data_IF_803536662069
#
_entry.id   IF_803536662069
#
_cell.length_a   1.000
_cell.length_b   1.000
_cell.length_c   1.000
_cell.angle_alpha   90.00
_cell.angle_beta   90.00
_cell.angle_gamma   90.00
#
_symmetry.space_group_name_H-M   'P 1'
#
loop_
_entity.id
_entity.type
_entity.pdbx_description
1 polymer ?
#
# COMPACT_ATOMS: atom_id res chain seq x y z
N UNK A 1 4.87 26.06 14.57
CA UNK A 1 4.90 24.82 12.90
C UNK A 1 4.29 23.50 13.87
N UNK A 2 4.10 23.05 14.34
CA UNK A 2 3.71 21.65 14.28
C UNK A 2 2.32 21.57 14.05
N UNK A 3 1.12 23.08 14.02
CA UNK A 3 -0.24 22.92 14.11
C UNK A 3 -0.47 22.85 12.87
N UNK A 4 0.41 23.04 11.74
CA UNK A 4 0.16 23.45 10.65
C UNK A 4 0.30 21.88 9.73
N UNK A 5 1.41 21.11 10.25
CA UNK A 5 2.05 20.04 9.53
C UNK A 5 0.53 19.18 9.03
N UNK A 6 -0.14 18.53 9.76
CA UNK A 6 -1.55 18.02 9.73
C UNK A 6 -2.40 18.74 8.37
N UNK A 7 -2.40 19.69 8.21
CA UNK A 7 -2.40 20.82 7.28
C UNK A 7 -2.22 19.99 6.17
N UNK A 8 -0.58 20.57 6.25
CA UNK A 8 -0.02 20.21 4.70
C UNK A 8 -0.18 19.07 3.92
N UNK A 9 -0.29 18.30 5.23
CA UNK A 9 0.04 16.56 4.79
C UNK A 9 -1.90 16.45 3.91
N UNK A 10 -2.71 16.43 4.75
CA UNK A 10 -3.89 16.67 4.18
C UNK A 10 -4.45 17.56 2.67
N UNK A 11 -3.46 18.67 2.13
CA UNK A 11 -3.62 19.48 1.51
C UNK A 11 -3.02 18.69 0.41
N UNK A 12 -1.46 18.21 0.42
CA UNK A 12 -0.89 17.31 -0.40
C UNK A 12 -1.64 16.16 -0.59
N UNK A 13 -2.62 15.91 0.36
CA UNK A 13 -3.48 14.30 -0.30
C UNK A 13 -4.23 14.28 -1.01
N UNK A 14 -4.75 15.55 -1.17
CA UNK A 14 -6.01 16.28 -1.51
C UNK A 14 -5.53 16.40 -3.16
N UNK A 15 -4.23 17.23 -3.06
CA UNK A 15 -3.79 17.46 -4.45
C UNK A 15 -3.22 16.36 -5.50
N UNK A 16 -2.78 15.55 -4.83
CA UNK A 16 -2.73 14.12 -5.45
C UNK A 16 -4.05 13.35 -6.11
N UNK A 17 -4.83 13.32 -4.96
CA UNK A 17 -6.49 12.89 -5.28
C UNK A 17 -6.96 13.38 -6.07
N UNK A 18 -7.20 14.82 -6.20
CA UNK A 18 -7.70 15.46 -7.23
C UNK A 18 -6.95 14.87 -9.05
N UNK A 19 -5.64 15.19 -8.65
CA UNK A 19 -4.63 14.98 -10.16
C UNK A 19 -4.97 13.40 -10.84
N UNK A 20 -5.10 12.41 -9.46
CA UNK A 20 -5.72 11.21 -9.87
C UNK A 20 -7.12 10.93 -10.33
N UNK A 21 -7.88 11.53 -9.97
CA UNK A 21 -9.41 11.59 -10.09
C UNK A 21 -9.79 12.29 -11.33
N UNK A 22 -8.75 13.40 -12.01
CA UNK A 22 -8.40 14.12 -13.08
C UNK A 22 -8.12 13.31 -14.51
N UNK A 23 -7.22 12.21 -13.83
CA UNK A 23 -6.57 11.43 -14.87
C UNK A 23 -7.73 10.33 -14.84
N UNK A 24 -8.10 9.53 -14.23
CA UNK A 24 -9.30 8.76 -14.40
C UNK A 24 -10.42 9.28 -15.33
N UNK A 25 -10.66 10.46 -15.43
CA UNK A 25 -12.24 11.21 -15.95
C UNK A 25 -11.36 11.34 -17.56
N UNK A 26 -10.21 11.65 -17.29
CA UNK A 26 -9.64 12.09 -18.43
C UNK A 26 -9.37 11.36 -19.87
N UNK A 27 -8.56 9.71 -19.21
CA UNK A 27 -7.55 9.03 -19.80
C UNK A 27 -6.51 9.59 -20.14
N UNK A 28 -6.27 10.84 -20.29
CA UNK A 28 -5.04 11.59 -20.88
C UNK A 28 -4.33 11.81 -19.82
N UNK A 29 -2.91 11.64 -19.97
CA UNK A 29 -1.78 12.41 -19.19
C UNK A 29 -1.46 13.65 -19.47
N UNK A 30 -2.13 14.59 -19.30
CA UNK A 30 -1.95 15.97 -19.97
C UNK A 30 -1.35 17.26 -18.97
N UNK A 31 -0.94 18.18 -19.03
CA UNK A 31 0.62 18.58 -18.87
C UNK A 31 -0.06 19.54 -17.03
N UNK A 32 -1.43 19.87 -17.05
CA UNK A 32 -1.97 19.75 -15.94
C UNK A 32 -2.22 18.87 -14.61
N UNK A 33 -2.69 17.77 -15.34
CA UNK A 33 -2.53 16.74 -14.44
C UNK A 33 -1.01 16.01 -14.15
N UNK A 34 -0.09 15.87 -14.59
CA UNK A 34 1.46 16.07 -14.47
C UNK A 34 1.30 17.09 -13.23
N UNK A 35 1.45 18.21 -13.75
CA UNK A 35 1.79 19.29 -12.68
C UNK A 35 1.24 19.05 -11.34
N UNK A 36 -0.03 18.40 -10.99
CA UNK A 36 -1.20 18.38 -10.33
C UNK A 36 -0.50 17.13 -9.29
N UNK A 37 -0.32 16.15 -9.70
CA UNK A 37 0.51 15.15 -9.36
C UNK A 37 2.03 15.35 -8.41
N UNK A 38 2.75 16.02 -9.53
CA UNK A 38 4.25 16.13 -8.70
C UNK A 38 4.02 17.58 -8.17
N UNK A 39 3.52 18.34 -8.15
CA UNK A 39 3.01 19.26 -6.74
C UNK A 39 2.92 18.68 -5.72
N UNK A 40 1.41 17.52 -5.73
CA UNK A 40 0.87 17.17 -4.52
C UNK A 40 1.55 16.09 -3.94
N UNK A 41 2.50 14.92 -5.00
CA UNK A 41 3.93 14.51 -4.44
C UNK A 41 4.63 15.12 -3.77
N UNK A 42 5.53 16.46 -4.25
CA UNK A 42 6.52 17.21 -3.60
C UNK A 42 5.90 17.41 -2.34
N UNK A 43 4.80 18.05 -2.06
CA UNK A 43 3.94 18.49 -1.05
C UNK A 43 4.09 16.95 0.14
N UNK A 44 3.71 15.98 -0.29
CA UNK A 44 3.49 14.93 0.82
C UNK A 44 5.03 14.18 1.03
N UNK A 45 6.27 14.15 0.38
CA UNK A 45 7.27 14.16 0.42
C UNK A 45 8.53 15.12 1.61
N UNK A 46 7.75 16.41 1.29
CA UNK A 46 8.16 17.52 2.23
C UNK A 46 7.32 17.05 3.74
N UNK A 47 6.34 17.18 3.63
CA UNK A 47 5.71 16.01 4.81
C UNK A 47 5.80 15.29 5.69
N UNK A 48 6.25 14.06 4.82
CA UNK A 48 6.81 12.83 5.25
C UNK A 48 8.62 13.21 5.69
N UNK A 49 8.91 13.93 5.32
CA UNK A 49 10.57 14.36 5.42
C UNK A 49 10.51 15.31 6.91
N UNK A 50 9.79 16.34 7.32
CA UNK A 50 9.43 16.71 8.74
C UNK A 50 8.99 15.57 9.33
N UNK A 51 7.83 15.47 9.24
CA UNK A 51 7.28 14.03 10.15
C UNK A 51 8.25 12.80 10.50
N UNK A 52 9.41 12.52 9.68
CA UNK A 52 9.96 11.34 9.87
C UNK A 52 10.65 11.37 11.20
N UNK A 53 10.92 12.12 12.01
CA UNK A 53 11.08 11.69 13.48
C UNK A 53 10.07 11.12 14.50
N UNK A 54 9.13 11.64 13.97
CA UNK A 54 7.21 11.22 14.52
C UNK A 54 7.29 9.64 14.08
N UNK A 55 6.98 9.51 13.03
CA UNK A 55 7.31 8.28 12.23
C UNK A 55 7.95 7.49 12.63
N UNK A 56 9.29 7.28 13.14
CA UNK A 56 10.57 7.12 13.22
C UNK A 56 9.74 6.54 14.77
N UNK A 57 9.38 7.02 15.66
CA UNK A 57 8.84 7.20 17.12
C UNK A 57 7.97 5.94 16.92
N UNK A 58 7.05 6.15 16.26
CA UNK A 58 5.57 5.67 15.92
C UNK A 58 6.36 4.00 15.55
N UNK A 59 7.21 3.83 14.71
CA UNK A 59 7.85 2.50 14.45
C UNK A 59 8.39 1.63 15.20
N UNK A 60 8.78 2.27 16.17
CA UNK A 60 10.08 1.74 17.30
C UNK A 60 8.79 0.76 18.44
N UNK A 61 7.64 1.10 18.45
CA UNK A 61 6.62 0.80 19.20
C UNK A 61 6.39 -0.49 19.44
N UNK A 62 6.57 -1.05 20.42
CA UNK A 62 6.22 -2.58 20.79
C UNK A 62 4.99 -3.00 19.27
N UNK A 63 3.66 -2.54 19.63
CA UNK A 63 2.84 -2.27 18.76
C UNK A 63 3.01 -2.49 16.70
N UNK A 64 4.30 -1.48 16.92
CA UNK A 64 4.08 -1.72 15.43
C UNK A 64 5.27 -2.64 15.01
N UNK A 65 6.30 -3.24 15.77
CA UNK A 65 6.72 -4.60 15.66
C UNK A 65 5.92 -5.85 15.37
N UNK A 66 4.99 -5.91 16.33
CA UNK A 66 4.01 -7.04 16.40
C UNK A 66 3.30 -6.74 15.44
N UNK A 67 2.97 -5.94 15.07
CA UNK A 67 2.23 -5.56 13.60
C UNK A 67 2.77 -6.30 12.81
N UNK A 68 3.93 -5.52 12.20
CA UNK A 68 5.14 -5.84 11.50
C UNK A 68 5.00 -7.93 11.28
N UNK A 69 5.26 -8.39 12.21
CA UNK A 69 5.90 -9.53 12.65
C UNK A 69 4.12 -10.18 12.06
N UNK A 70 3.51 -9.48 12.39
CA UNK A 70 1.49 -10.28 11.99
C UNK A 70 1.66 -9.95 10.21
N UNK A 71 1.98 -8.95 9.66
CA UNK A 71 2.05 -8.60 8.51
C UNK A 71 2.89 -9.97 7.70
N UNK A 72 3.98 -10.22 8.33
CA UNK A 72 4.82 -11.38 7.71
C UNK A 72 4.27 -12.48 8.04
N UNK A 73 3.47 -13.24 8.92
CA UNK A 73 2.87 -14.37 8.85
C UNK A 73 1.46 -14.43 7.80
N UNK A 74 0.96 -13.07 7.73
CA UNK A 74 -0.21 -13.27 7.13
C UNK A 74 0.46 -13.57 5.42
N UNK A 75 1.41 -13.14 5.02
CA UNK A 75 1.91 -13.24 3.99
C UNK A 75 2.74 -14.60 3.38
N UNK A 76 3.21 -15.19 4.50
CA UNK A 76 3.39 -16.57 4.58
C UNK A 76 2.42 -17.79 4.16
N UNK A 77 1.33 -17.39 5.18
CA UNK A 77 0.20 -17.98 5.12
C UNK A 77 -0.54 -18.12 3.86
N UNK A 78 -0.55 -16.61 3.35
CA UNK A 78 -0.91 -16.61 2.03
C UNK A 78 -0.41 -17.32 0.87
N UNK A 79 1.02 -17.19 1.14
CA UNK A 79 2.59 -17.86 0.05
C UNK A 79 1.76 -19.53 0.08
N UNK A 80 1.83 -19.95 1.52
CA UNK A 80 1.11 -21.87 1.89
C UNK A 80 0.07 -22.12 1.13
N UNK A 81 -0.66 -21.07 0.99
CA UNK A 81 -2.14 -21.43 0.22
C UNK A 81 -1.92 -21.87 -1.35
N UNK A 82 -1.17 -20.68 -1.56
CA UNK A 82 -0.80 -20.23 -2.84
C UNK A 82 0.13 -21.74 -3.08
N UNK A 83 1.02 -22.03 -2.77
CA UNK A 83 2.20 -22.99 -2.90
C UNK A 83 0.70 -24.54 -3.07
N UNK A 84 0.27 -25.01 -1.70
CA UNK A 84 -1.10 -26.09 -1.85
C UNK A 84 -1.72 -25.82 -2.83
N UNK A 85 -2.51 -24.57 -3.31
CA UNK A 85 -3.62 -25.01 -4.53
C UNK A 85 -2.66 -24.94 -5.72
N UNK A 86 -1.22 -24.83 -5.91
CA UNK A 86 -0.92 -24.96 -7.14
C UNK A 86 -0.22 -26.30 -7.08
N UNK A 87 -0.03 -26.86 -6.28
CA UNK A 87 0.45 -28.53 -5.95
C UNK A 87 -1.27 -29.48 -6.22
N UNK A 88 -2.10 -28.48 -5.66
CA UNK A 88 -3.85 -29.37 -6.25
C UNK A 88 -4.28 -29.45 -7.21
N UNK A 89 -4.16 -27.82 -8.13
CA UNK A 89 -4.48 -28.08 -9.22
C UNK A 89 -3.20 -28.81 -10.55
N UNK A 90 -2.22 -28.72 -10.19
CA UNK A 90 -1.09 -29.59 -10.85
C UNK A 90 -1.10 -31.16 -10.78
N UNK A 91 -0.98 -31.21 -9.37
CA UNK A 91 -0.79 -32.94 -9.57
C UNK A 91 -2.30 -33.38 -8.53
N UNK A 92 -3.31 -33.59 -9.39
CA UNK A 92 -4.46 -34.19 -8.95
C UNK A 92 -4.45 -35.91 -8.96
N UNK A 93 -4.14 -36.53 -7.99
CA UNK A 93 -4.01 -37.66 -8.02
C UNK A 93 -5.39 -38.30 -7.13
N UNK A 94 -6.34 -39.29 -7.90
CA UNK A 94 -8.02 -39.50 -7.90
C UNK A 94 -7.61 -40.97 -7.41
N UNK A 95 -8.00 -41.77 -6.55
CA UNK A 95 -8.04 -42.81 -5.81
C UNK A 95 -9.47 -43.07 -6.40
N UNK A 96 -9.73 -43.97 -7.38
CA UNK A 96 -11.04 -44.56 -7.67
C UNK A 96 -11.16 -46.11 -7.08
N UNK A 97 -12.20 -45.85 -6.22
CA UNK A 97 -12.65 -46.82 -5.42
C UNK A 97 -13.73 -47.82 -5.69
N UNK A 98 -13.37 -47.61 -7.27
CA UNK A 98 -15.19 -48.21 -7.71
C UNK A 98 -14.84 -49.75 -8.10
N UNK A 99 -13.36 -49.76 -8.44
CA UNK A 99 -13.26 -51.54 -8.73
C UNK A 99 -13.57 -52.44 -7.82
N UNK A 100 -14.64 -53.12 -8.14
CA UNK A 100 -15.02 -54.20 -7.05
C UNK A 100 -15.86 -55.36 -8.04
#
# INVERSE_FOLDING_TARGET
MKRFLPIIGIIGLFTVAAGGITYAISGAMESYIIALLWAGLLILLFYFYVSFPELRTLLTLRSAKYGANTVVMIIIFITMIGVVSFFTTRYKVRWDLTKT
#
